data_IF_393892593567
#
_entry.id   IF_393892593567
#
_cell.length_a   1.000
_cell.length_b   1.000
_cell.length_c   1.000
_cell.angle_alpha   90.00
_cell.angle_beta   90.00
_cell.angle_gamma   90.00
#
_symmetry.space_group_name_H-M   'P 1'
#
loop_
_entity.id
_entity.type
_entity.pdbx_description
1 polymer ?
#
# COMPACT_ATOMS: atom_id res chain seq x y z
N UNK A 1 11.03 0.44 29.55
CA UNK A 1 10.38 0.28 28.05
C UNK A 1 9.14 -0.72 28.90
N UNK A 2 7.92 0.12 28.42
CA UNK A 2 6.26 -0.60 28.52
C UNK A 2 6.49 -2.09 28.15
N UNK A 3 5.52 -2.89 28.79
CA UNK A 3 5.69 -4.41 28.41
C UNK A 3 5.09 -3.94 26.86
N UNK A 4 3.91 -3.48 26.69
CA UNK A 4 3.57 -3.45 25.16
C UNK A 4 4.24 -3.07 23.73
N UNK A 5 5.33 -2.30 24.25
CA UNK A 5 6.33 -1.88 23.29
C UNK A 5 7.73 -3.39 22.80
N UNK A 6 8.02 -3.63 24.45
CA UNK A 6 8.78 -4.58 23.97
C UNK A 6 7.84 -5.95 23.01
N UNK A 7 6.43 -6.09 23.42
CA UNK A 7 5.46 -6.94 22.27
C UNK A 7 5.90 -6.85 20.86
N UNK A 8 5.62 -5.15 20.50
CA UNK A 8 5.49 -5.07 19.44
C UNK A 8 6.92 -5.14 19.01
N UNK A 9 8.07 -4.73 19.32
CA UNK A 9 9.59 -4.92 18.71
C UNK A 9 9.50 -6.59 18.69
N UNK A 10 9.13 -7.29 19.44
CA UNK A 10 9.62 -8.79 18.99
C UNK A 10 8.54 -9.47 18.60
N UNK A 11 7.40 -9.06 17.75
CA UNK A 11 6.28 -9.29 16.74
C UNK A 11 7.11 -8.92 15.55
N UNK A 12 7.52 -7.32 15.00
CA UNK A 12 8.29 -6.80 14.21
C UNK A 12 9.62 -7.80 14.23
N UNK A 13 10.62 -8.32 14.62
CA UNK A 13 11.90 -9.12 14.99
C UNK A 13 11.29 -10.49 13.90
N UNK A 14 10.21 -10.95 14.42
CA UNK A 14 10.07 -12.57 14.09
C UNK A 14 9.45 -12.12 12.62
N UNK A 15 8.02 -11.25 12.37
CA UNK A 15 7.96 -10.99 10.96
C UNK A 15 8.80 -10.55 10.00
N UNK A 16 9.90 -10.08 10.07
CA UNK A 16 11.04 -9.65 9.30
C UNK A 16 11.89 -10.89 9.37
N UNK A 17 12.30 -11.54 9.94
CA UNK A 17 12.49 -13.13 9.64
C UNK A 17 11.78 -13.89 8.47
N UNK A 18 10.42 -14.06 8.79
CA UNK A 18 9.31 -14.73 8.36
C UNK A 18 9.76 -13.92 7.03
N UNK A 19 8.99 -12.57 6.17
CA UNK A 19 9.36 -11.77 5.50
C UNK A 19 10.54 -12.03 4.72
N UNK A 20 11.76 -12.61 5.19
CA UNK A 20 13.13 -12.69 4.27
C UNK A 20 13.07 -14.24 3.61
N UNK A 21 12.17 -15.04 4.77
CA UNK A 21 12.46 -16.44 4.09
C UNK A 21 11.30 -16.56 3.20
N UNK A 22 10.33 -16.19 2.78
CA UNK A 22 9.53 -15.98 1.62
C UNK A 22 9.44 -15.40 0.37
N UNK A 23 9.74 -16.31 -0.09
CA UNK A 23 10.16 -15.80 -1.72
C UNK A 23 9.43 -14.90 -2.48
N UNK A 24 7.88 -15.52 -1.87
CA UNK A 24 6.21 -14.27 -3.00
C UNK A 24 7.08 -12.78 -2.31
N UNK A 25 6.92 -12.83 -0.82
CA UNK A 25 7.31 -11.43 -0.84
C UNK A 25 8.29 -10.80 -1.25
N UNK A 26 9.14 -11.26 -1.29
CA UNK A 26 10.57 -10.83 -1.80
C UNK A 26 10.52 -10.67 -3.03
N UNK A 27 10.07 -11.37 -4.15
CA UNK A 27 9.94 -10.80 -5.28
C UNK A 27 8.58 -9.93 -5.50
N UNK A 28 7.54 -9.67 -4.43
CA UNK A 28 6.68 -8.67 -4.63
C UNK A 28 7.59 -7.39 -4.12
N UNK A 29 8.24 -6.99 -3.25
CA UNK A 29 9.23 -6.24 -2.75
C UNK A 29 10.41 -5.87 -3.95
N UNK A 30 10.89 -6.69 -4.61
CA UNK A 30 11.55 -6.51 -5.51
C UNK A 30 11.34 -5.87 -6.82
N UNK A 31 9.89 -5.76 -7.34
CA UNK A 31 9.86 -5.78 -8.51
C UNK A 31 9.70 -4.37 -8.59
N UNK A 32 9.16 -3.42 -7.91
CA UNK A 32 9.09 -1.57 -7.93
C UNK A 32 10.10 -1.55 -7.89
N UNK A 33 11.00 -1.98 -7.13
CA UNK A 33 12.76 -1.30 -7.64
C UNK A 33 13.33 -1.83 -8.83
N UNK A 34 12.50 -3.02 -9.25
CA UNK A 34 13.52 -3.23 -10.87
C UNK A 34 12.63 -2.27 -11.85
N UNK A 35 11.32 -2.15 -11.84
CA UNK A 35 10.91 -1.16 -12.66
C UNK A 35 11.38 0.34 -12.55
N UNK A 36 11.54 0.86 -11.43
CA UNK A 36 11.76 1.66 -11.32
C UNK A 36 13.70 1.91 -12.31
N UNK A 37 14.14 1.04 -11.55
CA UNK A 37 15.79 1.55 -12.61
C UNK A 37 15.58 1.07 -13.62
N UNK A 38 14.63 0.08 -14.00
CA UNK A 38 14.50 0.02 -15.85
C UNK A 38 14.29 1.75 -16.47
N UNK A 39 12.85 2.25 -15.83
CA UNK A 39 12.44 3.64 -16.43
C UNK A 39 13.74 4.76 -15.89
N UNK A 40 14.63 4.79 -15.06
CA UNK A 40 15.49 5.56 -14.86
C UNK A 40 16.43 5.84 -16.18
N UNK A 41 16.63 4.42 -16.72
CA UNK A 41 17.79 3.80 -17.48
C UNK A 41 17.52 4.62 -19.03
N UNK A 42 15.62 4.15 -19.17
CA UNK A 42 15.28 4.76 -20.44
C UNK A 42 15.09 6.36 -20.77
N UNK A 43 15.52 6.83 -19.24
CA UNK A 43 15.46 8.19 -19.73
C UNK A 43 14.01 8.70 -20.03
N UNK A 44 12.99 7.98 -19.66
CA UNK A 44 11.11 8.86 -19.49
C UNK A 44 11.21 9.71 -18.88
N UNK A 45 11.35 10.93 -19.79
CA UNK A 45 10.67 12.37 -19.04
C UNK A 45 9.29 12.70 -18.82
N UNK A 46 8.40 11.65 -18.64
CA UNK A 46 6.66 11.98 -18.40
C UNK A 46 7.07 11.79 -16.87
N UNK A 47 5.94 13.27 -16.67
CA UNK A 47 6.31 12.90 -15.03
C UNK A 47 4.99 12.32 -14.29
N UNK A 48 4.30 11.42 -15.50
CA UNK A 48 2.82 10.73 -14.86
C UNK A 48 3.36 8.89 -14.95
N UNK A 49 4.37 8.98 -15.58
CA UNK A 49 5.23 7.38 -15.51
C UNK A 49 6.08 7.57 -14.44
N UNK A 50 6.88 8.82 -14.00
CA UNK A 50 7.86 8.82 -13.10
C UNK A 50 7.21 8.51 -11.48
N UNK A 51 5.60 8.66 -11.42
CA UNK A 51 5.07 7.42 -10.47
C UNK A 51 4.65 6.38 -10.45
N UNK A 52 4.67 6.02 -11.26
CA UNK A 52 4.59 4.62 -12.04
C UNK A 52 4.95 3.63 -10.22
N UNK A 53 6.63 3.53 -10.71
CA UNK A 53 7.28 2.77 -9.31
C UNK A 53 6.82 3.21 -8.35
N UNK A 54 6.51 3.85 -7.79
CA UNK A 54 5.81 4.75 -6.21
C UNK A 54 4.42 4.24 -5.97
N UNK A 55 3.40 3.93 -7.58
CA UNK A 55 2.41 3.76 -7.14
C UNK A 55 2.47 1.89 -7.06
N UNK A 56 3.40 1.23 -7.76
CA UNK A 56 3.75 0.00 -7.78
C UNK A 56 3.70 -0.50 -6.25
N UNK A 57 5.08 0.71 -5.68
CA UNK A 57 5.30 -0.08 -4.19
C UNK A 57 4.20 0.06 -3.12
N UNK A 58 3.61 1.04 -3.50
CA UNK A 58 2.31 1.02 -2.79
C UNK A 58 0.99 -0.04 -3.12
N UNK A 59 0.91 -0.23 -4.05
CA UNK A 59 0.42 -1.39 -3.97
C UNK A 59 0.61 -2.90 -3.49
N UNK A 60 2.15 -2.90 -4.45
CA UNK A 60 2.46 -4.48 -3.95
C UNK A 60 3.00 -4.81 -2.50
N UNK A 61 3.69 -3.40 -1.68
CA UNK A 61 4.30 -3.93 -0.54
C UNK A 61 3.28 -3.40 0.03
N UNK A 62 2.62 -2.21 0.01
CA UNK A 62 1.74 -1.72 1.23
C UNK A 62 0.29 -2.76 1.66
N UNK A 63 -0.25 -3.28 0.11
CA UNK A 63 -1.11 -4.13 0.19
C UNK A 63 -0.75 -5.77 0.21
N UNK A 64 -0.23 -5.91 -0.71
CA UNK A 64 0.23 -7.39 -1.02
C UNK A 64 0.92 -8.02 0.17
N UNK A 65 2.06 -7.46 0.47
CA UNK A 65 2.78 -7.81 1.63
C UNK A 65 2.39 -7.93 3.14
N UNK A 66 1.72 -6.91 3.32
CA UNK A 66 0.18 -7.22 4.23
C UNK A 66 -0.30 -7.90 4.42
N UNK A 67 -1.15 -8.14 3.29
CA UNK A 67 -2.13 -9.34 2.78
C UNK A 67 -1.81 -10.57 3.38
N UNK A 68 -0.19 -11.33 2.62
CA UNK A 68 0.38 -12.31 2.83
C UNK A 68 0.69 -12.17 4.99
N UNK A 69 1.06 -11.11 5.03
CA UNK A 69 1.61 -11.39 6.79
C UNK A 69 0.25 -11.51 7.61
N UNK A 70 -0.81 -11.26 7.00
CA UNK A 70 -2.46 -11.33 7.69
C UNK A 70 -2.44 -12.76 7.36
N UNK A 71 -2.58 -13.18 5.96
CA UNK A 71 -2.86 -14.41 5.65
C UNK A 71 -2.07 -15.88 6.23
N UNK A 72 -0.65 -15.84 6.10
CA UNK A 72 0.20 -16.46 6.90
C UNK A 72 -0.20 -16.74 8.41
N UNK A 73 -0.54 -15.80 9.17
CA UNK A 73 -1.05 -15.80 10.65
C UNK A 73 -2.41 -16.82 10.31
N UNK A 74 -3.16 -16.90 9.58
CA UNK A 74 -4.40 -17.65 9.18
C UNK A 74 -4.50 -18.99 8.82
N UNK A 75 -2.76 -19.19 8.13
CA UNK A 75 -2.41 -20.45 7.49
C UNK A 75 -1.59 -21.22 8.94
N UNK A 76 -1.19 -20.39 9.64
CA UNK A 76 -0.53 -21.28 10.97
C UNK A 76 -1.16 -21.70 11.82
N UNK A 77 -3.06 -21.37 11.82
CA UNK A 77 -3.60 -21.23 12.78
C UNK A 77 -3.42 -20.02 14.10
N UNK A 78 -2.46 -19.48 13.96
CA UNK A 78 -1.85 -18.49 15.25
C UNK A 78 -3.22 -16.97 15.11
N UNK A 79 -2.96 -16.32 13.98
CA UNK A 79 -4.33 -15.64 14.07
C UNK A 79 -5.48 -15.63 15.65
N UNK A 80 -5.77 -17.01 15.65
CA UNK A 80 -6.54 -16.85 16.53
C UNK A 80 -6.09 -17.16 18.11
N UNK A 81 -4.60 -17.46 18.40
CA UNK A 81 -3.95 -17.02 19.26
C UNK A 81 -3.82 -15.87 19.55
N UNK A 82 -3.39 -15.28 18.44
CA UNK A 82 -3.12 -13.75 18.55
C UNK A 82 -5.10 -12.58 19.66
N UNK A 83 -5.74 -13.13 18.88
CA UNK A 83 -7.04 -12.38 18.91
C UNK A 83 -7.14 -12.81 20.81
N UNK A 84 -6.96 -13.82 21.07
CA UNK A 84 -7.34 -14.58 22.45
C UNK A 84 -6.00 -13.95 23.37
N UNK A 85 -4.88 -13.23 22.72
CA UNK A 85 -3.80 -12.80 23.67
C UNK A 85 -4.24 -11.82 24.68
N UNK A 86 -3.57 -11.34 25.86
CA UNK A 86 -4.01 -9.90 26.34
C UNK A 86 -3.43 -9.04 25.74
N UNK A 87 -2.71 -9.01 24.35
CA UNK A 87 -2.50 -7.77 23.52
C UNK A 87 -3.64 -7.46 22.84
N UNK A 88 -3.76 -5.67 23.10
CA UNK A 88 -5.19 -5.45 21.90
C UNK A 88 -5.16 -5.67 20.86
N UNK A 89 -5.87 -6.29 19.85
CA UNK A 89 -5.80 -6.49 18.78
C UNK A 89 -5.41 -5.49 18.25
N UNK A 90 -5.71 -4.14 18.06
CA UNK A 90 -4.98 -2.80 17.54
C UNK A 90 -3.72 -3.02 17.69
N UNK A 91 -3.22 -3.32 18.83
CA UNK A 91 -1.47 -3.54 18.83
C UNK A 91 -0.80 -4.87 18.00
N UNK A 92 -1.27 -5.64 18.13
CA UNK A 92 -1.19 -6.15 16.85
C UNK A 92 -1.48 -6.49 15.63
N UNK A 93 -2.70 -6.02 14.98
CA UNK A 93 -2.27 -4.82 13.92
C UNK A 93 -1.88 -4.19 13.27
N UNK A 94 -1.57 -2.64 14.57
CA UNK A 94 -0.47 -1.78 14.39
C UNK A 94 1.04 -2.49 14.41
N UNK A 95 1.22 -3.21 15.11
CA UNK A 95 3.00 -3.96 14.92
C UNK A 95 2.70 -4.50 13.75
N UNK A 96 2.22 -5.17 12.99
CA UNK A 96 2.13 -5.90 11.79
C UNK A 96 2.12 -5.02 10.64
N UNK A 97 1.64 -3.93 10.22
CA UNK A 97 1.21 -2.84 9.97
C UNK A 97 2.42 -1.80 9.63
N UNK A 98 3.37 -1.70 11.21
CA UNK A 98 4.76 -0.59 11.51
C UNK A 98 5.94 -1.59 10.08
N UNK A 99 5.62 -2.76 10.45
CA UNK A 99 6.47 -3.52 9.41
C UNK A 99 6.85 -3.29 7.82
N UNK A 100 5.53 -4.11 7.45
CA UNK A 100 4.93 -3.69 5.88
C UNK A 100 5.34 -2.05 5.75
N UNK A 101 4.56 -1.33 6.33
CA UNK A 101 4.95 0.22 6.39
C UNK A 101 6.13 0.47 6.23
N UNK A 102 7.19 0.09 7.10
CA UNK A 102 8.62 0.56 7.08
C UNK A 102 9.62 -0.06 5.59
N UNK A 103 9.22 -1.13 5.38
CA UNK A 103 8.97 -1.85 4.58
C UNK A 103 8.69 -0.96 2.78
N UNK A 104 7.75 -0.66 2.77
CA UNK A 104 7.03 -0.09 1.62
C UNK A 104 7.80 1.72 1.93
N UNK A 105 8.13 1.96 2.88
CA UNK A 105 9.12 3.55 2.77
C UNK A 105 10.67 3.30 2.25
N UNK A 106 10.98 1.88 2.84
CA UNK A 106 12.32 1.31 1.79
C UNK A 106 12.23 1.37 0.35
N UNK A 107 10.93 0.55 -0.27
CA UNK A 107 11.01 0.08 -1.64
C UNK A 107 10.89 1.71 -1.95
N UNK A 108 9.85 2.70 -1.84
CA UNK A 108 9.21 3.66 -2.00
C UNK A 108 10.96 4.47 -2.44
N UNK A 109 11.53 4.95 -1.26
CA UNK A 109 12.77 5.86 -1.48
C UNK A 109 13.91 5.36 -2.48
N UNK A 110 13.78 4.15 -2.09
CA UNK A 110 14.76 3.20 -3.22
C UNK A 110 14.14 3.35 -4.85
N UNK A 111 13.02 3.41 -5.31
CA UNK A 111 12.04 3.53 -6.47
C UNK A 111 12.67 4.68 -6.81
N UNK A 112 12.18 5.97 -5.99
CA UNK A 112 12.16 7.32 -6.23
C UNK A 112 13.84 7.89 -7.03
N UNK A 113 15.23 7.04 -5.96
CA UNK A 113 16.06 7.25 -6.08
C UNK A 113 16.37 6.74 -7.44
N UNK A 114 16.19 5.40 -7.81
CA UNK A 114 16.38 4.64 -9.25
C UNK A 114 15.84 5.03 -10.43
N UNK A 115 14.73 5.68 -10.12
CA UNK A 115 13.80 6.57 -11.48
C UNK A 115 14.37 7.77 -11.88
N UNK A 116 15.33 8.56 -11.02
CA UNK A 116 15.88 9.55 -11.13
C UNK A 116 15.16 10.60 -11.03
N UNK A 117 13.97 10.63 -10.76
CA UNK A 117 12.68 11.50 -10.69
C UNK A 117 13.16 12.62 -9.86
N UNK A 118 13.19 14.12 -10.45
CA UNK A 118 12.90 15.08 -9.66
C UNK A 118 11.70 15.62 -9.36
N UNK A 119 11.26 15.50 -7.82
CA UNK A 119 10.14 15.67 -7.26
C UNK A 119 10.34 17.25 -6.83
N UNK A 120 9.69 17.69 -7.11
CA UNK A 120 8.81 19.51 -6.89
C UNK A 120 7.50 18.92 -5.69
N UNK A 121 7.32 20.19 -5.18
CA UNK A 121 6.42 19.83 -4.06
C UNK A 121 6.13 18.41 -3.42
N UNK A 122 7.48 18.43 -2.79
CA UNK A 122 8.06 17.38 -1.81
C UNK A 122 7.01 17.33 -0.34
N UNK A 123 6.95 18.35 0.54
CA UNK A 123 6.13 18.49 1.24
C UNK A 123 4.72 17.56 1.14
N UNK A 124 4.04 18.63 0.19
CA UNK A 124 2.47 17.94 -0.24
C UNK A 124 2.76 16.42 -0.56
N UNK A 125 3.55 16.08 -1.57
CA UNK A 125 3.67 14.76 -1.76
C UNK A 125 3.99 13.64 -1.17
N UNK A 126 4.63 14.26 0.18
CA UNK A 126 5.14 13.23 1.00
C UNK A 126 4.12 12.69 2.16
N UNK A 127 2.99 14.19 2.38
CA UNK A 127 2.16 13.93 3.13
C UNK A 127 0.42 12.72 1.96
N UNK A 128 0.63 13.14 0.82
CA UNK A 128 -0.05 12.39 0.00
C UNK A 128 0.28 10.55 -0.22
N UNK A 129 1.99 9.93 -0.10
CA UNK A 129 2.23 9.01 -0.10
C UNK A 129 2.25 8.27 1.33
N UNK A 130 2.24 8.82 2.50
CA UNK A 130 1.68 8.37 3.82
C UNK A 130 0.18 8.18 4.06
N UNK A 131 -0.79 9.38 3.03
CA UNK A 131 -2.11 8.99 3.12
C UNK A 131 -2.02 7.77 2.36
N UNK A 132 -1.67 7.43 1.42
CA UNK A 132 -1.85 6.45 0.19
C UNK A 132 -1.71 5.38 1.01
N UNK A 133 -0.27 5.26 1.90
CA UNK A 133 0.48 4.15 2.32
C UNK A 133 -0.68 3.29 3.60
N UNK A 134 -0.98 4.11 4.58
CA UNK A 134 -2.33 4.05 5.49
C UNK A 134 -3.87 3.39 4.53
N UNK A 135 -3.87 3.64 3.27
CA UNK A 135 -5.14 3.40 2.52
C UNK A 135 -4.39 1.61 2.00
N UNK A 136 -3.25 1.79 1.42
CA UNK A 136 -2.92 0.34 0.58
C UNK A 136 -2.77 -0.52 1.96
N UNK A 137 -2.51 -0.16 3.12
CA UNK A 137 -1.96 -1.12 4.40
C UNK A 137 -3.11 -1.42 4.62
N UNK A 138 -4.53 -0.66 4.66
CA UNK A 138 -5.26 -1.34 5.01
C UNK A 138 -6.06 -1.64 4.50
N UNK A 139 -6.32 -1.94 2.73
CA UNK A 139 -6.62 -2.80 1.79
C UNK A 139 -6.01 -3.87 1.65
N UNK A 140 -4.78 -4.26 1.94
CA UNK A 140 -4.16 -5.07 2.31
C UNK A 140 -4.31 -5.99 3.63
N UNK A 141 -4.77 -5.33 4.19
CA UNK A 141 -5.22 -6.31 5.52
C UNK A 141 -6.68 -6.55 5.55
N UNK A 142 -7.39 -6.16 4.72
CA UNK A 142 -9.20 -6.05 4.15
C UNK A 142 -8.70 -7.96 3.02
N UNK A 143 -7.64 -8.05 2.31
CA UNK A 143 -7.38 -9.10 1.26
C UNK A 143 -6.62 -10.09 2.39
N UNK A 144 -6.31 -10.06 3.07
CA UNK A 144 -5.58 -11.04 4.66
C UNK A 144 -6.78 -11.20 4.98
N UNK A 145 -7.59 -10.41 5.34
CA UNK A 145 -9.05 -10.78 5.90
C UNK A 145 -9.55 -11.90 5.34
N UNK A 146 -9.61 -11.83 4.21
CA UNK A 146 -10.99 -12.11 3.11
C UNK A 146 -10.15 -13.88 2.67
N UNK A 147 -8.26 -13.68 2.79
CA UNK A 147 -7.58 -14.82 2.15
C UNK A 147 -7.91 -16.20 3.33
N UNK A 148 -7.72 -17.34 3.24
CA UNK A 148 -7.35 -18.36 3.85
C UNK A 148 -5.95 -18.90 4.38
N UNK A 149 -5.27 -18.38 3.20
CA UNK A 149 -3.77 -18.76 3.07
C UNK A 149 -2.95 -17.86 2.34
N UNK A 150 -1.48 -17.74 2.82
CA UNK A 150 -0.70 -16.77 1.75
C UNK A 150 -0.70 -16.53 0.35
N UNK A 151 -1.05 -18.30 -0.48
CA UNK A 151 -1.59 -18.01 -1.63
C UNK A 151 -2.74 -17.45 -2.22
N UNK A 152 -3.69 -17.60 -1.54
CA UNK A 152 -4.99 -17.18 -1.83
C UNK A 152 -5.14 -15.45 -1.94
N UNK A 153 -3.77 -15.24 -1.39
CA UNK A 153 -4.28 -13.41 -1.30
C UNK A 153 -3.79 -12.77 -2.42
N UNK A 154 -2.97 -13.44 -3.00
CA UNK A 154 -2.41 -13.09 -5.06
C UNK A 154 -3.89 -12.97 -5.77
N UNK A 155 -4.60 -14.03 -5.40
CA UNK A 155 -6.18 -14.28 -6.04
C UNK A 155 -7.07 -13.50 -5.85
N UNK A 156 -7.50 -13.13 -4.53
CA UNK A 156 -8.12 -12.56 -3.92
C UNK A 156 -7.70 -10.74 -4.24
N UNK A 157 -6.43 -10.47 -4.27
CA UNK A 157 -6.01 -9.09 -4.66
C UNK A 157 -5.81 -8.86 -5.41
N UNK A 158 -5.78 -10.19 -6.83
CA UNK A 158 -5.85 -9.68 -8.29
C UNK A 158 -6.52 -8.73 -8.66
N UNK A 159 -7.87 -8.51 -8.28
CA UNK A 159 -9.20 -7.13 -8.88
C UNK A 159 -8.16 -5.93 -7.62
N UNK A 160 -7.97 -6.26 -6.80
CA UNK A 160 -7.42 -4.78 -6.73
C UNK A 160 -5.82 -4.64 -7.17
N UNK A 161 -5.09 -5.22 -7.61
CA UNK A 161 -4.04 -5.45 -8.55
C UNK A 161 -4.28 -4.16 -9.76
N UNK A 162 -5.40 -5.17 -10.88
CA UNK A 162 -5.83 -4.45 -11.75
C UNK A 162 -6.63 -3.02 -11.95
N UNK A 163 -6.68 -2.90 -10.64
CA UNK A 163 -7.67 -1.49 -10.65
C UNK A 163 -7.10 -0.46 -10.16
N UNK A 164 -5.19 -0.69 -9.04
CA UNK A 164 -4.96 0.81 -9.00
C UNK A 164 -3.99 0.49 -9.48
N UNK A 165 -2.82 -0.37 -10.13
CA UNK A 165 -2.23 -0.07 -11.03
C UNK A 165 -2.00 -0.14 -12.13
N UNK A 166 -3.72 -1.09 -12.67
CA UNK A 166 -3.96 -0.58 -14.58
C UNK A 166 -4.76 0.57 -14.44
N UNK A 167 -5.65 1.24 -13.60
CA UNK A 167 -6.42 2.28 -14.04
C UNK A 167 -5.51 3.38 -15.03
N UNK A 168 -4.76 3.54 -14.77
CA UNK A 168 -3.76 4.83 -15.79
C UNK A 168 -4.02 4.18 -16.96
N UNK A 169 -3.78 2.72 -17.46
CA UNK A 169 -4.00 2.33 -18.58
C UNK A 169 -5.23 1.75 -19.45
N UNK A 170 -6.12 1.78 -18.25
CA UNK A 170 -7.56 1.93 -18.37
C UNK A 170 -7.96 2.87 -19.16
N UNK A 171 -7.71 3.99 -18.16
CA UNK A 171 -7.93 4.76 -18.45
C UNK A 171 -7.96 5.99 -19.98
N UNK A 172 -6.77 4.94 -20.31
CA UNK A 172 -5.85 5.50 -22.02
C UNK A 172 -6.41 4.58 -22.89
N UNK A 173 -7.53 3.49 -22.65
CA UNK A 173 -8.29 3.04 -23.74
C UNK A 173 -9.77 2.83 -23.75
N UNK A 174 -10.58 3.11 -22.47
CA UNK A 174 -11.76 3.17 -22.13
C UNK A 174 -12.32 4.62 -22.72
N UNK A 175 -13.26 4.59 -23.52
CA UNK A 175 -13.92 5.64 -24.25
C UNK A 175 -14.91 6.10 -23.43
N UNK A 176 -15.84 5.31 -22.38
CA UNK A 176 -16.63 5.64 -21.46
C UNK A 176 -16.29 6.51 -20.29
N UNK A 177 -16.95 7.74 -20.55
CA UNK A 177 -16.39 8.85 -19.09
C UNK A 177 -16.88 8.96 -18.32
N UNK A 178 -17.95 8.42 -17.90
CA UNK A 178 -18.23 7.57 -16.67
C UNK A 178 -17.26 6.46 -15.97
N UNK A 179 -16.58 5.76 -16.91
CA UNK A 179 -15.31 5.15 -15.96
C UNK A 179 -13.82 5.77 -15.60
N UNK A 180 -13.82 6.74 -17.11
CA UNK A 180 -12.75 7.46 -16.54
C UNK A 180 -13.28 8.48 -15.32
N UNK A 181 -14.36 8.54 -15.43
CA UNK A 181 -14.71 9.41 -13.99
C UNK A 181 -14.46 8.89 -12.52
N UNK A 182 -14.61 7.55 -12.74
CA UNK A 182 -14.35 6.64 -11.65
C UNK A 182 -13.03 6.03 -11.27
N UNK A 183 -12.10 6.27 -12.09
CA UNK A 183 -11.14 5.65 -12.14
C UNK A 183 -10.01 7.13 -11.40
N UNK A 184 -10.63 7.95 -12.15
CA UNK A 184 -9.56 9.23 -12.19
C UNK A 184 -9.94 9.56 -10.01
N UNK A 185 -11.12 9.19 -9.71
CA UNK A 185 -10.86 9.37 -8.10
C UNK A 185 -10.10 8.28 -7.28
N UNK A 186 -9.12 7.37 -7.68
CA UNK A 186 -8.50 6.01 -7.04
C UNK A 186 -7.34 7.23 -6.74
N UNK A 187 -6.52 6.50 -5.58
CA UNK A 187 -6.03 7.40 -4.88
C UNK A 187 -4.32 6.83 -5.47
N UNK A 188 -4.37 6.26 -6.11
CA UNK A 188 -2.90 5.88 -7.59
C UNK A 188 -2.95 7.26 -8.27
N UNK A 189 -4.38 7.63 -9.08
CA UNK A 189 -4.20 8.63 -10.12
C UNK A 189 -4.48 9.61 -10.02
N UNK A 190 -4.86 9.94 -8.25
CA UNK A 190 -5.22 11.29 -7.69
C UNK A 190 -3.55 11.72 -7.07
N UNK A 191 -2.61 10.84 -6.39
CA UNK A 191 -1.42 11.17 -6.47
C UNK A 191 -0.40 11.28 -7.72
N UNK A 192 -0.86 10.66 -8.86
CA UNK A 192 -0.09 10.91 -9.70
C UNK A 192 -0.42 12.17 -10.46
N UNK A 193 -1.83 12.55 -10.65
CA UNK A 193 -1.92 13.72 -11.24
C UNK A 193 -1.01 15.22 -10.12
N UNK A 194 -1.71 14.63 -9.00
CA UNK A 194 -0.70 15.73 -7.94
C UNK A 194 0.50 15.82 -8.46
N UNK A 195 1.55 15.16 -8.64
CA UNK A 195 2.65 15.26 -8.97
C UNK A 195 3.08 15.47 -10.51
N UNK A 196 2.08 15.46 -11.09
CA UNK A 196 2.27 15.89 -12.62
C UNK A 196 2.02 17.71 -12.31
N UNK A 197 0.86 18.34 -11.40
CA UNK A 197 0.79 19.68 -11.45
C UNK A 197 1.29 20.24 -10.41
N UNK A 198 2.04 19.62 -9.38
CA UNK A 198 3.57 19.82 -8.34
C UNK A 198 4.29 20.18 -9.60
N UNK A 199 5.23 19.31 -10.58
CA UNK A 199 5.80 19.66 -11.54
C UNK A 199 6.01 20.74 -12.05
N UNK A 200 4.60 21.00 -12.73
CA UNK A 200 4.01 22.39 -13.38
C UNK A 200 4.13 23.66 -12.18
N UNK A 201 4.61 23.28 -11.31
CA UNK A 201 4.58 24.34 -10.54
C UNK A 201 3.65 25.09 -9.54
N UNK A 202 2.08 24.31 -10.29
CA UNK A 202 1.04 24.53 -8.79
C UNK A 202 1.53 24.46 -7.30
N UNK A 203 0.78 25.47 -6.81
CA UNK A 203 0.78 26.04 -5.40
C UNK A 203 0.33 24.86 -4.35
N UNK A 204 0.30 24.35 -3.04
CA UNK A 204 0.16 23.42 -2.64
C UNK A 204 -1.30 23.95 -1.99
N UNK A 205 -1.88 24.64 -2.45
CA UNK A 205 -3.41 25.04 -2.20
C UNK A 205 -4.13 24.30 -3.13
N UNK A 206 -3.67 24.17 -4.62
CA UNK A 206 -4.23 23.80 -5.76
C UNK A 206 -4.09 21.60 -5.61
N UNK A 207 -3.29 21.44 -4.66
CA UNK A 207 -3.69 20.15 -4.99
C UNK A 207 -3.93 19.83 -3.67
N UNK A 208 -4.71 20.82 -2.98
CA UNK A 208 -5.47 20.11 -1.81
C UNK A 208 -6.96 19.26 -1.70
N UNK A 209 -6.86 19.33 -3.28
CA UNK A 209 -8.55 18.83 -3.51
C UNK A 209 -8.09 16.73 -4.13
N UNK A 210 -6.55 16.99 -4.51
CA UNK A 210 -5.59 15.47 -4.36
C UNK A 210 -5.78 14.91 -3.28
N UNK A 211 -5.21 15.95 -2.10
CA UNK A 211 -4.93 15.13 -0.73
C UNK A 211 -6.21 14.91 -0.47
N UNK A 212 -7.43 15.71 -0.17
CA UNK A 212 -8.85 15.50 0.51
C UNK A 212 -8.88 14.20 -0.70
N UNK A 213 -9.10 13.60 -1.82
CA UNK A 213 -9.69 12.22 -2.02
C UNK A 213 -8.68 11.61 -1.48
N UNK A 214 -7.32 11.09 -1.11
CA UNK A 214 -6.50 10.46 -0.76
C UNK A 214 -7.08 10.21 0.90
N UNK A 215 -6.79 11.28 1.74
CA UNK A 215 -7.68 11.22 2.71
C UNK A 215 -8.75 10.83 3.09
N UNK A 216 -10.02 10.41 2.19
CA UNK A 216 -10.92 9.98 2.21
C UNK A 216 -10.74 8.79 1.86
N UNK A 217 -10.52 8.37 0.85
CA UNK A 217 -9.55 6.63 0.89
C UNK A 217 -8.58 6.00 2.15
N UNK A 218 -7.98 6.53 2.68
CA UNK A 218 -7.67 6.36 3.87
C UNK A 218 -8.44 5.89 5.09
N UNK A 219 -9.30 6.97 5.55
CA UNK A 219 -10.13 6.89 6.46
C UNK A 219 -11.40 5.88 5.66
N UNK A 220 -11.72 5.44 4.74
CA UNK A 220 -12.85 4.53 4.19
C UNK A 220 -12.21 2.84 4.60
N UNK A 221 -10.84 3.30 3.88
CA UNK A 221 -10.11 1.99 3.87
C UNK A 221 -9.97 1.53 5.70
N UNK A 222 -9.96 2.47 6.38
CA UNK A 222 -9.39 2.02 7.63
C UNK A 222 -10.91 1.04 8.37
N UNK A 223 -12.28 2.26 7.78
CA UNK A 223 -13.21 1.94 8.44
C UNK A 223 -13.92 0.75 7.86
N UNK A 224 -13.43 0.33 7.01
CA UNK A 224 -14.01 -1.03 6.41
C UNK A 224 -13.11 -2.11 6.83
N UNK A 225 -11.37 -1.87 6.92
CA UNK A 225 -10.87 -2.63 7.58
C UNK A 225 -11.20 -3.36 9.43
N UNK A 226 -11.70 -1.76 9.93
CA UNK A 226 -12.22 -2.09 11.41
C UNK A 226 -13.42 -2.81 11.28
N UNK A 227 -14.17 -2.73 10.18
CA UNK A 227 -16.08 -3.51 10.24
C UNK A 227 -15.89 -4.89 9.83
N UNK A 228 -14.64 -5.41 8.75
CA UNK A 228 -14.51 -6.69 8.37
C UNK A 228 -13.91 -7.12 9.38
N UNK A 229 -12.81 -6.59 10.08
CA UNK A 229 -12.20 -7.29 11.77
C UNK A 229 -13.37 -7.87 12.24
N UNK A 230 -14.09 -6.76 13.07
CA UNK A 230 -15.20 -7.10 14.09
C UNK A 230 -16.18 -8.60 13.46
N UNK A 231 -16.64 -8.62 12.26
CA UNK A 231 -17.01 -9.29 11.29
C UNK A 231 -16.57 -10.84 11.67
N UNK A 232 -14.79 -11.34 11.11
CA UNK A 232 -14.54 -11.98 11.48
C UNK A 232 -14.27 -12.66 12.65
N UNK A 233 -14.32 -11.41 13.78
CA UNK A 233 -14.34 -11.91 15.21
C UNK A 233 -15.44 -12.43 15.45
N UNK A 234 -16.44 -11.88 15.22
CA UNK A 234 -17.75 -12.18 15.74
C UNK A 234 -18.54 -13.32 15.28
N UNK A 235 -18.12 -14.15 13.74
CA UNK A 235 -18.79 -15.07 13.01
C UNK A 235 -18.26 -16.48 13.40
N UNK A 236 -17.28 -16.70 14.86
CA UNK A 236 -16.66 -17.84 14.88
C UNK A 236 -16.63 -17.70 16.90
#
# INVERSE_FOLDING_TARGET
MNGSMKRVGAIFVKDWKDLKRNSYVLFTVFMPVVFAAILGRMGVENPGMHMFPVNMALVMCAAFVQASMIAEEKEKNTLRGLMLSPASTLDIFIGKSVLTGAVTIVVIILSIWLSEVQLTGIAPLSIAILLSLIAYISIGTIIGLLSRNVMETGIVGMPVLVVFLGSSFIMQIVENEFIKKVLSYLPNEQLSSMAVQLHGGAAFGEVASHLAVIAVWAVASIALTVVMYKKSAADK
#
